data_IF_985774087576
#
_entry.id   IF_985774087576
#
_cell.length_a   1.000
_cell.length_b   1.000
_cell.length_c   1.000
_cell.angle_alpha   90.00
_cell.angle_beta   90.00
_cell.angle_gamma   90.00
#
_symmetry.space_group_name_H-M   'P 1'
#
loop_
_entity.id
_entity.type
_entity.pdbx_description
1 polymer ?
#
# COMPACT_ATOMS: atom_id res chain seq x y z
N UNK A 1 29.64 1.64 -8.70
CA UNK A 1 29.80 1.26 -7.66
C UNK A 1 30.57 1.45 -6.26
N UNK A 2 31.90 0.97 -7.23
CA UNK A 2 33.01 0.90 -6.07
C UNK A 2 33.24 1.90 -4.57
N UNK A 3 33.51 3.66 -5.39
CA UNK A 3 33.74 4.53 -4.73
C UNK A 3 32.33 4.68 -3.44
N UNK A 4 31.22 4.72 -4.38
CA UNK A 4 29.96 4.95 -3.68
C UNK A 4 29.79 3.89 -2.31
N UNK A 5 30.29 2.48 -2.75
CA UNK A 5 30.15 1.82 -1.38
C UNK A 5 31.36 2.02 -0.39
N UNK A 6 32.31 2.41 -0.70
CA UNK A 6 32.95 3.38 0.11
C UNK A 6 32.83 4.58 0.97
N UNK A 7 32.21 5.47 0.37
CA UNK A 7 31.03 6.41 0.81
C UNK A 7 30.35 5.95 2.18
N UNK A 8 29.33 4.84 1.27
CA UNK A 8 27.62 4.77 2.25
C UNK A 8 28.79 4.05 3.34
N UNK A 9 29.52 3.00 3.26
CA UNK A 9 30.39 2.69 4.48
C UNK A 9 30.70 3.42 5.53
N UNK A 10 31.22 4.11 5.23
CA UNK A 10 31.76 5.22 6.05
C UNK A 10 30.18 6.35 6.44
N UNK A 11 29.08 5.85 6.48
CA UNK A 11 27.85 6.67 6.75
C UNK A 11 27.31 8.01 5.89
N UNK A 12 28.53 8.55 4.85
CA UNK A 12 27.93 9.51 3.67
C UNK A 12 26.54 8.81 3.31
N UNK A 13 25.86 10.15 2.89
CA UNK A 13 24.70 9.96 2.51
C UNK A 13 24.63 10.40 0.92
N UNK A 14 23.25 10.28 0.10
CA UNK A 14 23.75 10.60 -1.40
C UNK A 14 22.71 11.29 -1.21
N UNK A 15 22.52 12.42 -1.95
CA UNK A 15 21.88 13.44 -2.63
C UNK A 15 20.57 12.82 -3.42
N UNK A 16 19.61 13.11 -3.32
CA UNK A 16 18.22 13.26 -4.36
C UNK A 16 18.88 12.85 -5.96
N UNK A 17 19.48 13.58 -6.55
CA UNK A 17 20.32 12.84 -7.73
C UNK A 17 21.24 11.87 -8.02
N UNK A 18 22.13 11.70 -7.03
CA UNK A 18 22.80 10.73 -7.08
C UNK A 18 21.93 9.23 -6.63
N UNK A 19 21.15 9.68 -5.90
CA UNK A 19 20.05 8.55 -5.26
C UNK A 19 19.32 7.88 -6.83
N UNK A 20 18.86 8.63 -7.45
CA UNK A 20 18.30 8.31 -8.40
C UNK A 20 19.45 7.88 -9.59
N UNK A 21 19.87 7.89 -9.94
CA UNK A 21 21.21 7.85 -10.79
C UNK A 21 21.30 6.38 -10.06
N UNK A 22 21.75 6.38 -8.96
CA UNK A 22 22.54 5.13 -8.84
C UNK A 22 21.09 3.94 -9.23
N UNK A 23 19.84 4.21 -8.43
CA UNK A 23 18.94 3.13 -9.29
C UNK A 23 18.83 3.35 -10.34
N UNK A 24 18.73 3.58 -11.44
CA UNK A 24 18.39 4.00 -12.71
C UNK A 24 19.68 3.25 -13.09
N UNK A 25 20.95 2.89 -12.58
CA UNK A 25 21.60 2.07 -12.96
C UNK A 25 21.66 0.80 -12.54
N UNK A 26 21.42 0.68 -11.47
CA UNK A 26 20.96 -1.00 -10.92
C UNK A 26 19.75 -1.31 -11.60
N UNK A 27 19.01 -0.75 -12.16
CA UNK A 27 17.72 -1.00 -12.63
C UNK A 27 18.12 -1.54 -14.03
N UNK A 28 19.18 -1.07 -14.90
CA UNK A 28 19.64 -1.07 -16.23
C UNK A 28 20.28 -2.41 -16.31
N UNK A 29 21.00 -2.92 -14.97
CA UNK A 29 21.89 -3.81 -14.78
C UNK A 29 23.33 -3.69 -15.44
N UNK A 30 23.74 -2.06 -14.78
CA UNK A 30 25.04 -1.94 -14.92
C UNK A 30 26.39 -2.37 -13.73
N UNK A 31 25.59 -2.75 -13.22
CA UNK A 31 26.09 -3.70 -11.36
C UNK A 31 25.75 -5.33 -11.40
N UNK A 32 27.22 -5.87 -11.16
CA UNK A 32 26.93 -7.44 -11.05
C UNK A 32 26.31 -7.63 -9.14
N UNK A 33 25.57 -8.65 -9.12
CA UNK A 33 25.11 -9.13 -8.02
C UNK A 33 25.69 -8.72 -6.58
N UNK A 34 26.59 -9.20 -6.43
CA UNK A 34 27.48 -9.02 -5.48
C UNK A 34 27.57 -7.68 -5.24
N UNK A 35 27.85 -6.29 -6.09
CA UNK A 35 27.61 -5.04 -5.65
C UNK A 35 26.07 -4.43 -5.68
N UNK A 36 25.25 -5.13 -6.28
CA UNK A 36 23.95 -4.34 -5.88
C UNK A 36 23.32 -5.01 -4.35
N UNK A 37 23.73 -6.47 -3.89
CA UNK A 37 23.75 -6.72 -2.41
C UNK A 37 24.20 -6.21 -1.56
N UNK A 38 25.94 -5.58 -1.69
CA UNK A 38 26.30 -4.79 -0.84
C UNK A 38 25.99 -3.62 -0.55
N UNK A 39 25.19 -2.82 -1.80
CA UNK A 39 24.22 -1.58 -1.82
C UNK A 39 23.02 -1.67 -0.97
N UNK A 40 22.33 -3.04 -1.03
CA UNK A 40 21.15 -3.11 -0.23
C UNK A 40 21.53 -3.52 1.24
N UNK A 41 22.25 -3.67 1.53
CA UNK A 41 22.75 -4.39 3.05
C UNK A 41 23.06 -3.15 3.71
N UNK A 42 24.02 -2.13 2.97
CA UNK A 42 24.45 -0.72 3.24
C UNK A 42 22.96 -0.21 3.86
N UNK A 43 22.11 -0.03 3.49
CA UNK A 43 20.83 0.64 3.18
C UNK A 43 19.66 -0.43 4.25
N UNK A 44 20.21 -1.56 5.16
CA UNK A 44 19.94 -1.67 6.11
C UNK A 44 20.73 -1.72 7.35
N UNK A 45 21.65 -1.49 7.41
CA UNK A 45 22.31 -0.92 8.38
C UNK A 45 22.34 0.26 9.01
N UNK A 46 21.82 1.13 8.22
CA UNK A 46 21.64 2.22 8.27
C UNK A 46 20.54 2.88 7.84
N UNK A 47 20.33 4.30 8.70
CA UNK A 47 18.72 5.02 8.30
C UNK A 47 19.34 5.16 6.97
N UNK A 48 17.95 5.30 6.19
CA UNK A 48 17.37 6.36 4.67
C UNK A 48 16.77 7.23 4.71
N UNK A 49 17.39 8.62 3.99
CA UNK A 49 17.38 10.02 4.34
C UNK A 49 15.87 10.19 3.18
N UNK A 50 15.16 10.81 3.58
CA UNK A 50 14.27 11.97 2.55
C UNK A 50 14.99 11.97 0.88
N UNK A 51 15.97 12.56 1.17
CA UNK A 51 16.46 12.51 -0.26
C UNK A 51 16.99 11.67 -0.80
N UNK A 52 17.14 10.50 -0.11
CA UNK A 52 17.71 9.07 -0.49
C UNK A 52 16.15 8.36 -1.14
N UNK A 53 15.45 8.64 -0.33
CA UNK A 53 14.09 7.69 -0.72
C UNK A 53 13.44 8.21 -1.51
N UNK A 54 13.44 9.75 -1.65
CA UNK A 54 12.94 10.40 -2.99
C UNK A 54 13.43 10.13 -4.17
N UNK A 55 15.28 9.98 -4.50
CA UNK A 55 15.40 9.77 -5.98
C UNK A 55 15.49 8.19 -6.08
N UNK A 56 15.20 7.37 -4.94
CA UNK A 56 14.69 5.85 -5.59
C UNK A 56 13.48 6.09 -6.01
N UNK A 57 12.57 6.78 -5.35
CA UNK A 57 11.15 6.86 -6.22
C UNK A 57 10.90 7.45 -6.94
N UNK A 58 11.93 8.55 -7.73
CA UNK A 58 12.14 9.10 -8.40
C UNK A 58 12.10 7.91 -9.51
N UNK A 59 13.65 7.49 -9.35
CA UNK A 59 14.11 6.59 -10.70
C UNK A 59 12.87 5.24 -10.94
N UNK A 60 12.39 5.20 -10.06
CA UNK A 60 11.10 3.69 -10.13
C UNK A 60 10.09 4.29 -11.04
N UNK A 61 9.41 5.38 -10.38
CA UNK A 61 8.32 6.00 -11.21
C UNK A 61 8.42 6.26 -12.98
N UNK A 62 10.18 6.89 -12.91
CA UNK A 62 10.34 7.36 -14.59
C UNK A 62 10.73 6.07 -15.18
N UNK A 63 10.61 4.85 -14.76
CA UNK A 63 10.76 3.40 -15.40
C UNK A 63 9.62 2.53 -15.45
N UNK A 64 8.43 3.29 -15.09
CA UNK A 64 7.39 2.36 -14.38
C UNK A 64 6.41 2.28 -15.90
N UNK A 65 5.62 1.14 -16.12
CA UNK A 65 4.92 1.88 -17.38
C UNK A 65 3.55 2.82 -16.92
N UNK A 66 3.28 3.99 -17.39
CA UNK A 66 2.30 4.65 -16.62
C UNK A 66 1.31 4.07 -17.22
N UNK A 67 0.36 4.80 -16.53
CA UNK A 67 -0.95 4.90 -16.86
C UNK A 67 -2.09 5.86 -16.36
N UNK A 68 -2.97 6.30 -17.35
CA UNK A 68 -3.63 7.66 -17.42
C UNK A 68 -4.90 7.48 -16.51
N UNK A 69 -5.04 7.51 -15.60
CA UNK A 69 -6.35 7.59 -14.48
C UNK A 69 -6.95 8.84 -14.05
N UNK A 70 -6.07 10.21 -14.12
CA UNK A 70 -6.33 11.09 -13.65
C UNK A 70 -7.82 11.88 -13.87
N UNK A 71 -8.32 11.38 -14.75
CA UNK A 71 -9.87 11.73 -15.17
C UNK A 71 -11.04 11.24 -13.84
N UNK A 72 -10.55 10.08 -13.33
CA UNK A 72 -11.32 9.58 -12.28
C UNK A 72 -11.04 9.97 -10.53
N UNK A 73 -9.78 10.71 -10.70
CA UNK A 73 -9.52 11.60 -9.26
C UNK A 73 -9.85 10.17 -8.15
N UNK A 74 -8.57 9.25 -8.46
CA UNK A 74 -8.79 7.98 -7.96
C UNK A 74 -8.23 8.31 -6.61
N UNK A 75 -8.14 7.05 -5.26
CA UNK A 75 -7.14 7.57 -4.29
C UNK A 75 -6.51 6.04 -3.92
N UNK A 76 -5.36 5.83 -3.66
CA UNK A 76 -4.23 4.85 -3.57
C UNK A 76 -4.68 4.29 -2.13
N UNK A 77 -5.01 2.71 -2.01
CA UNK A 77 -4.80 2.51 -0.45
C UNK A 77 -3.70 1.26 -0.75
N UNK A 78 -2.51 1.71 -0.68
CA UNK A 78 -1.27 0.70 -0.49
C UNK A 78 -0.53 1.02 0.67
N UNK A 79 -0.28 0.08 1.86
CA UNK A 79 0.61 -0.26 2.60
C UNK A 79 2.03 -0.51 2.40
N UNK A 80 2.97 -0.60 3.50
CA UNK A 80 4.53 -0.86 2.92
C UNK A 80 4.07 -2.58 3.28
N UNK A 81 3.20 -3.27 4.62
CA UNK A 81 3.25 -4.34 5.01
C UNK A 81 4.25 -4.57 5.91
N UNK A 82 4.38 -6.04 5.80
CA UNK A 82 5.68 -6.42 6.53
C UNK A 82 5.80 -5.39 8.55
N UNK A 83 4.54 -5.82 8.80
CA UNK A 83 4.65 -5.62 10.24
C UNK A 83 4.78 -6.71 11.17
N UNK A 84 4.12 -7.79 10.44
CA UNK A 84 4.75 -9.24 11.13
C UNK A 84 3.36 -9.42 12.25
N UNK A 85 2.61 -8.82 11.88
CA UNK A 85 0.99 -9.16 12.37
C UNK A 85 0.29 -10.25 12.00
N UNK A 86 0.57 -10.57 11.00
CA UNK A 86 -0.25 -11.53 10.34
C UNK A 86 -1.55 -11.69 10.09
N UNK A 87 -2.27 -10.27 9.91
CA UNK A 87 -3.62 -9.94 9.80
C UNK A 87 -4.31 -9.91 8.84
N UNK A 88 -5.91 -10.46 8.88
CA UNK A 88 -6.02 -10.73 6.83
C UNK A 88 -5.94 -9.41 6.49
N UNK A 89 -6.70 -9.63 4.75
CA UNK A 89 -6.20 -8.09 4.23
C UNK A 89 -7.31 -7.28 3.99
N UNK A 90 -6.95 -6.54 5.09
CA UNK A 90 -7.81 -5.38 6.04
C UNK A 90 -7.69 -3.82 4.89
N UNK A 91 -6.88 -3.96 4.29
CA UNK A 91 -6.66 -2.43 3.38
C UNK A 91 -6.93 -2.99 1.92
N UNK A 92 -7.25 -4.27 1.58
CA UNK A 92 -7.75 -4.87 0.44
C UNK A 92 -9.35 -5.12 0.17
N UNK A 93 -9.60 -5.54 1.43
CA UNK A 93 -10.98 -5.62 1.59
C UNK A 93 -11.55 -3.99 2.01
N UNK A 94 -10.85 -2.65 2.47
CA UNK A 94 -11.36 -1.39 2.69
C UNK A 94 -11.31 -0.77 1.30
N UNK A 95 -10.42 -1.30 0.64
CA UNK A 95 -10.75 -0.66 -0.81
C UNK A 95 -11.79 -1.07 -1.85
N UNK A 96 -12.20 -1.77 -1.71
CA UNK A 96 -13.38 -1.93 -2.29
C UNK A 96 -14.72 -1.90 -1.38
N UNK A 97 -14.69 -1.78 -0.22
CA UNK A 97 -15.50 -0.71 0.67
C UNK A 97 -15.32 1.01 0.18
N UNK A 98 -14.62 1.28 0.44
CA UNK A 98 -14.23 2.87 -0.47
C UNK A 98 -14.67 2.85 -1.48
N UNK A 99 -14.68 2.06 -2.53
CA UNK A 99 -15.34 2.05 -3.77
C UNK A 99 -16.78 1.72 -3.93
N UNK A 100 -17.32 0.89 -2.70
CA UNK A 100 -18.55 0.78 -3.18
C UNK A 100 -19.92 2.18 -2.25
N UNK A 101 -18.80 2.90 -1.26
CA UNK A 101 -18.88 4.13 -0.72
C UNK A 101 -18.85 5.40 -1.63
N UNK A 102 -18.40 5.20 -3.29
CA UNK A 102 -18.31 5.53 -4.06
C UNK A 102 -17.18 6.71 -4.61
N UNK A 103 -15.94 6.58 -3.61
CA UNK A 103 -14.83 6.78 -4.03
C UNK A 103 -13.99 5.78 -5.36
N UNK A 104 -13.48 7.08 -6.05
CA UNK A 104 -12.57 5.69 -6.99
C UNK A 104 -11.45 5.46 -6.51
N UNK A 105 -11.32 3.99 -6.64
CA UNK A 105 -9.61 3.39 -6.31
C UNK A 105 -8.83 2.75 -7.32
N UNK A 106 -7.64 3.38 -7.27
CA UNK A 106 -7.07 2.73 -7.93
C UNK A 106 -5.47 2.16 -7.24
N UNK A 107 -6.48 0.99 -6.98
CA UNK A 107 -5.09 0.23 -5.85
C UNK A 107 -3.94 -0.30 -6.49
N UNK A 108 -2.52 0.00 -6.16
CA UNK A 108 -1.80 -0.54 -6.14
C UNK A 108 -0.99 -1.58 -5.15
N UNK A 109 -0.97 -2.78 -5.89
CA UNK A 109 -0.64 -4.01 -5.11
C UNK A 109 0.45 -4.94 -5.46
N UNK A 110 0.67 -5.72 -4.60
CA UNK A 110 1.31 -7.04 -5.06
C UNK A 110 1.31 -8.27 -4.18
N UNK A 111 2.25 -8.84 -4.87
CA UNK A 111 1.99 -10.52 -3.91
C UNK A 111 3.03 -10.30 -2.42
N UNK A 112 2.34 -10.88 -1.57
CA UNK A 112 3.13 -10.93 -0.21
C UNK A 112 4.81 -11.14 -0.12
N UNK A 113 5.06 -10.36 0.69
CA UNK A 113 6.93 -10.54 0.90
C UNK A 113 7.32 -11.21 1.90
N UNK A 114 6.31 -11.23 2.71
CA UNK A 114 6.93 -11.53 4.33
C UNK A 114 5.96 -12.17 4.71
N UNK A 115 4.69 -11.68 4.15
CA UNK A 115 3.09 -12.57 4.79
C UNK A 115 3.05 -13.63 3.77
N UNK A 116 2.29 -14.60 4.98
CA UNK A 116 1.62 -16.24 3.48
C UNK A 116 0.90 -15.59 2.62
N UNK A 117 -0.05 -14.32 2.72
CA UNK A 117 -0.57 -13.98 1.76
C UNK A 117 -1.35 -12.65 1.13
N UNK A 118 -0.20 -12.17 0.58
CA UNK A 118 -0.56 -10.46 -0.09
C UNK A 118 -1.67 -9.82 -0.50
N UNK A 119 -1.67 -8.78 -0.97
CA UNK A 119 -3.28 -8.43 -1.84
C UNK A 119 -3.31 -8.90 -3.34
N UNK A 120 -2.26 -9.53 -3.75
CA UNK A 120 -2.48 -10.03 -5.07
C UNK A 120 -2.87 -11.62 -5.05
N UNK A 121 -2.51 -11.90 -4.38
CA UNK A 121 -2.70 -13.78 -3.74
C UNK A 121 -4.30 -13.69 -3.63
N UNK A 122 -4.67 -13.14 -2.95
CA UNK A 122 -6.00 -13.31 -2.46
C UNK A 122 -6.95 -12.87 -3.33
N UNK A 123 -6.59 -12.01 -4.28
CA UNK A 123 -7.36 -11.06 -5.35
C UNK A 123 -7.29 -12.26 -6.35
N UNK A 124 -6.34 -12.54 -6.89
CA UNK A 124 -6.11 -13.98 -7.97
C UNK A 124 -7.02 -14.70 -7.45
N UNK A 125 -6.52 -15.85 -6.36
CA UNK A 125 -7.33 -16.94 -5.53
C UNK A 125 -8.67 -16.82 -5.80
N UNK A 126 -9.73 -15.30 -5.90
CA UNK A 126 -10.85 -14.76 -5.60
C UNK A 126 -11.08 -14.50 -7.22
N UNK A 127 -10.13 -14.79 -8.32
CA UNK A 127 -10.86 -14.62 -9.62
C UNK A 127 -10.40 -13.30 -10.47
N UNK A 128 -9.83 -12.58 -9.84
CA UNK A 128 -9.32 -11.33 -10.65
C UNK A 128 -8.09 -11.35 -11.08
N UNK A 129 -8.13 -11.18 -12.36
CA UNK A 129 -7.34 -11.63 -13.44
C UNK A 129 -6.68 -9.79 -13.72
N UNK A 130 -5.61 -9.43 -13.32
CA UNK A 130 -4.75 -8.64 -13.32
C UNK A 130 -3.69 -7.99 -14.98
N UNK A 131 -3.98 -7.04 -15.30
CA UNK A 131 -3.45 -6.39 -16.59
C UNK A 131 -2.98 -5.31 -16.80
N UNK A 132 -2.17 -4.65 -17.39
CA UNK A 132 -1.85 -3.62 -17.65
C UNK A 132 -2.46 -2.59 -18.72
N UNK A 133 -3.38 -3.45 -19.54
CA UNK A 133 -3.78 -2.38 -20.49
C UNK A 133 -4.67 -1.43 -19.87
N UNK A 134 -4.31 -0.14 -20.75
CA UNK A 134 -5.34 1.13 -19.77
C UNK A 134 -6.63 1.16 -20.15
N UNK A 135 -7.15 0.68 -21.37
CA UNK A 135 -8.85 0.70 -21.68
C UNK A 135 -9.45 -0.15 -20.58
N UNK A 136 -8.92 -1.70 -20.49
CA UNK A 136 -9.58 -2.28 -19.29
C UNK A 136 -9.27 -1.79 -17.86
N UNK A 137 -8.06 -0.94 -17.66
CA UNK A 137 -8.25 -0.20 -16.59
C UNK A 137 -8.92 0.71 -16.33
N UNK A 138 -9.23 1.19 -17.40
CA UNK A 138 -10.53 2.54 -17.44
C UNK A 138 -11.52 1.77 -16.96
N UNK A 139 -12.15 1.02 -17.51
CA UNK A 139 -13.36 0.36 -17.73
C UNK A 139 -13.70 -0.28 -16.37
N UNK A 140 -12.59 -1.06 -15.64
CA UNK A 140 -12.30 -1.74 -14.29
C UNK A 140 -13.37 0.05 -13.33
N UNK A 141 -12.41 0.67 -13.30
CA UNK A 141 -12.67 2.24 -12.50
C UNK A 141 -14.02 2.49 -12.89
N UNK A 142 -14.37 2.74 -13.78
CA UNK A 142 -15.77 3.37 -14.59
C UNK A 142 -16.55 2.00 -13.54
N UNK A 143 -16.94 0.69 -14.22
CA UNK A 143 -17.69 0.20 -13.83
C UNK A 143 -17.87 -0.39 -12.42
N UNK A 144 -16.81 -0.28 -11.84
CA UNK A 144 -16.79 -1.68 -10.35
C UNK A 144 -16.43 -0.46 -9.24
N UNK A 145 -15.24 0.71 -10.22
CA UNK A 145 -15.43 2.15 -9.17
C UNK A 145 -13.64 1.90 -8.28
N UNK A 146 -13.28 0.23 -8.68
CA UNK A 146 -11.63 0.20 -8.18
C UNK A 146 -11.14 -0.39 -9.44
N UNK A 147 -10.05 -0.29 -9.79
CA UNK A 147 -9.11 -1.01 -10.53
C UNK A 147 -7.64 -1.42 -9.77
N UNK A 148 -7.53 -2.67 -10.28
CA UNK A 148 -6.16 -3.04 -9.45
C UNK A 148 -4.68 -3.19 -10.27
N UNK A 149 -3.90 -2.17 -9.75
CA UNK A 149 -2.87 -1.82 -10.40
C UNK A 149 -1.48 -2.79 -9.80
N UNK A 150 -1.48 -4.07 -10.83
CA UNK A 150 -0.68 -5.43 -9.92
C UNK A 150 1.01 -4.67 -10.53
N UNK A 151 1.74 -4.47 -9.38
CA UNK A 151 3.07 -4.03 -9.38
C UNK A 151 4.33 -4.68 -10.31
N UNK A 152 3.99 -5.99 -10.41
CA UNK A 152 5.14 -6.73 -11.03
C UNK A 152 4.75 -6.36 -13.27
N UNK A 153 3.65 -6.19 -13.06
CA UNK A 153 3.06 -5.47 -14.39
C UNK A 153 3.60 -4.15 -14.87
N UNK A 154 3.63 -2.95 -13.91
CA UNK A 154 3.92 -1.74 -14.03
C UNK A 154 5.84 -1.27 -13.97
N UNK A 155 6.21 -2.22 -13.25
CA UNK A 155 7.43 -2.02 -12.73
C UNK A 155 8.51 -2.96 -13.14
N UNK A 156 8.61 -2.60 -14.74
CA UNK A 156 10.09 -4.30 -15.34
C UNK A 156 11.25 -3.96 -14.90
N UNK A 157 11.28 -3.09 -14.57
CA UNK A 157 12.88 -2.38 -13.81
C UNK A 157 13.42 -3.63 -12.54
N UNK A 158 12.39 -3.46 -11.92
CA UNK A 158 12.90 -4.52 -10.33
C UNK A 158 13.00 -5.97 -11.10
N UNK A 159 12.95 -6.33 -11.88
CA UNK A 159 13.32 -7.69 -12.58
C UNK A 159 15.00 -8.18 -12.37
N UNK A 160 15.51 -7.05 -12.91
CA UNK A 160 17.22 -6.91 -12.18
C UNK A 160 17.68 -7.15 -10.97
N UNK A 161 16.52 -6.45 -9.93
CA UNK A 161 16.95 -6.85 -8.13
C UNK A 161 16.31 -7.75 -7.68
N UNK A 162 15.25 -8.35 -8.50
CA UNK A 162 14.11 -9.63 -7.84
C UNK A 162 15.58 -10.55 -7.34
N UNK A 163 15.82 -11.01 -8.33
CA UNK A 163 16.70 -12.83 -7.95
C UNK A 163 17.64 -12.06 -6.39
N UNK A 164 18.28 -11.00 -6.91
CA UNK A 164 19.21 -10.60 -5.44
C UNK A 164 18.47 -10.67 -4.30
N UNK A 165 17.33 -9.39 -4.30
CA UNK A 165 16.75 -10.17 -3.20
C UNK A 165 15.74 -11.38 -3.15
N UNK A 166 15.78 -11.98 -3.69
CA UNK A 166 14.97 -13.26 -3.08
C UNK A 166 16.15 -14.59 -2.65
N UNK A 167 17.65 -13.81 -3.33
CA UNK A 167 18.49 -14.74 -2.68
C UNK A 167 19.24 -13.88 -1.29
N UNK A 168 18.81 -12.91 -0.90
CA UNK A 168 19.28 -11.88 0.33
C UNK A 168 18.49 -12.28 1.37
N UNK A 169 16.65 -12.93 1.02
CA UNK A 169 15.97 -13.37 2.10
C UNK A 169 15.55 -12.04 2.89
N UNK A 170 16.02 -11.23 3.06
CA UNK A 170 15.80 -9.97 3.99
C UNK A 170 14.71 -9.14 3.68
N UNK A 171 14.44 -8.21 4.33
CA UNK A 171 14.07 -6.36 3.85
C UNK A 171 14.70 -5.85 3.75
N UNK A 172 14.57 -5.15 2.54
CA UNK A 172 15.62 -4.24 2.03
C UNK A 172 14.31 -2.72 1.62
N UNK A 173 15.06 -1.37 1.35
CA UNK A 173 14.68 -0.65 1.48
C UNK A 173 13.44 -0.11 0.32
N UNK A 174 13.43 -1.62 -0.78
CA UNK A 174 12.31 -1.29 -1.58
C UNK A 174 11.31 -1.81 -0.83
N UNK A 175 11.11 -2.56 -0.01
CA UNK A 175 10.03 -2.77 0.82
C UNK A 175 9.19 -1.58 1.79
N UNK A 176 10.13 -0.28 1.09
CA UNK A 176 9.59 0.85 1.70
C UNK A 176 8.84 1.75 0.36
N UNK A 177 9.30 1.43 -0.95
CA UNK A 177 9.03 2.09 -2.25
C UNK A 177 7.19 2.16 -2.60
N UNK A 178 7.11 0.62 -2.38
CA UNK A 178 5.81 -0.13 -2.58
C UNK A 178 4.61 1.22 -3.01
N UNK A 179 4.29 1.82 -1.82
CA UNK A 179 3.01 3.00 -1.42
C UNK A 179 3.54 4.37 -2.02
N UNK A 180 4.81 4.36 -2.65
CA UNK A 180 4.92 5.71 -3.01
C UNK A 180 5.51 5.29 -4.74
N UNK A 181 4.88 4.73 -5.14
CA UNK A 181 5.42 4.24 -6.89
C UNK A 181 4.31 3.68 -7.56
N UNK A 182 3.05 4.23 -7.24
CA UNK A 182 1.66 3.49 -8.24
C UNK A 182 1.67 4.36 -9.48
N UNK A 183 1.55 3.67 -10.31
CA UNK A 183 2.11 3.92 -11.51
C UNK A 183 0.91 4.68 -12.41
N UNK A 184 -0.65 5.07 -11.55
CA UNK A 184 -1.21 6.21 -11.89
C UNK A 184 -1.05 7.31 -11.41
N UNK A 185 -0.05 7.84 -10.55
CA UNK A 185 0.34 9.10 -9.95
C UNK A 185 -1.14 9.60 -9.36
N UNK A 186 -1.94 8.97 -8.37
CA UNK A 186 -2.57 9.52 -7.60
C UNK A 186 -2.43 10.65 -6.82
N UNK A 187 -3.00 11.59 -6.82
CA UNK A 187 -2.93 12.66 -5.60
C UNK A 187 -3.96 12.57 -4.41
N UNK A 188 -4.51 11.55 -4.74
CA UNK A 188 -4.86 10.70 -2.85
C UNK A 188 -4.39 9.24 -2.66
N UNK A 189 -4.17 9.09 -1.12
CA UNK A 189 -3.58 8.60 -1.01
C UNK A 189 -3.57 8.22 0.45
N UNK A 190 -3.75 7.07 1.52
CA UNK A 190 -3.84 6.01 2.35
C UNK A 190 -2.61 5.41 2.54
N UNK A 191 -1.14 5.41 3.16
CA UNK A 191 -0.70 4.43 3.03
C UNK A 191 -0.03 4.33 4.83
N UNK A 192 -0.61 3.22 5.11
CA UNK A 192 0.42 2.22 6.40
C UNK A 192 1.46 1.40 6.27
N UNK A 193 2.34 1.65 7.26
CA UNK A 193 3.52 1.57 7.77
C UNK A 193 3.85 0.73 8.54
N UNK A 194 5.30 0.36 8.52
CA UNK A 194 5.46 -0.81 9.72
C UNK A 194 6.47 -0.52 10.90
N UNK A 195 6.89 1.18 10.88
CA UNK A 195 7.08 1.81 11.69
C UNK A 195 6.72 2.84 12.06
N UNK A 196 7.35 4.22 13.29
CA UNK A 196 6.87 5.63 12.97
C UNK A 196 8.32 6.46 12.32
N UNK A 197 9.57 5.35 12.12
CA UNK A 197 10.51 6.30 11.67
C UNK A 197 10.28 6.21 9.92
N UNK A 198 9.54 5.49 9.33
CA UNK A 198 9.06 5.46 7.98
C UNK A 198 7.78 6.03 7.91
N UNK A 199 7.11 6.35 8.59
CA UNK A 199 5.80 7.13 8.67
C UNK A 199 6.22 8.90 8.61
N UNK A 200 7.10 8.84 9.42
CA UNK A 200 7.43 10.42 9.15
C UNK A 200 8.67 11.04 7.95
N UNK A 201 9.51 9.68 7.13
CA UNK A 201 9.89 10.16 6.17
C UNK A 201 8.69 9.71 5.12
N UNK A 202 8.08 9.20 4.98
CA UNK A 202 6.59 9.35 4.44
C UNK A 202 5.85 10.65 4.33
N UNK A 203 5.74 11.01 5.13
CA UNK A 203 5.18 12.58 5.59
C UNK A 203 5.95 13.79 5.13
N UNK A 204 7.46 13.00 5.11
CA UNK A 204 8.32 14.44 4.43
C UNK A 204 8.29 14.35 3.19
N UNK A 205 8.21 13.30 2.47
CA UNK A 205 8.13 12.77 0.51
C UNK A 205 6.98 13.38 0.28
N UNK A 206 5.69 13.21 1.22
CA UNK A 206 4.25 13.93 0.72
C UNK A 206 4.23 15.36 1.15
N UNK A 207 4.97 15.78 2.03
CA UNK A 207 5.01 17.31 1.88
C UNK A 207 5.50 18.05 1.30
N UNK A 208 6.25 17.70 0.19
CA UNK A 208 6.69 18.34 -0.99
C UNK A 208 6.00 17.99 -2.52
N UNK A 209 4.49 16.98 -2.00
CA UNK A 209 3.57 17.37 -3.11
C UNK A 209 2.23 17.94 -3.05
N UNK A 210 1.66 18.42 -4.25
CA UNK A 210 0.11 18.47 -3.94
C UNK A 210 -0.72 17.70 -3.64
N UNK A 211 -0.79 16.35 -2.83
CA UNK A 211 -1.02 14.96 -2.51
C UNK A 211 -2.08 15.83 -1.46
N UNK A 212 -3.34 14.97 -1.07
CA UNK A 212 -3.89 14.93 -0.40
C UNK A 212 -3.80 13.43 0.25
N UNK A 213 -3.00 13.44 1.67
CA UNK A 213 -2.55 12.00 1.76
C UNK A 213 -3.06 11.91 3.40
N UNK A 214 -3.03 10.63 3.86
CA UNK A 214 -2.90 10.05 5.16
C UNK A 214 -1.88 8.63 5.34
N UNK A 215 -0.68 8.77 6.24
CA UNK A 215 0.23 8.10 6.36
C UNK A 215 0.16 7.48 8.03
N UNK A 216 -0.22 6.43 7.89
CA UNK A 216 -0.50 5.87 9.20
C UNK A 216 0.23 4.59 9.52
N UNK A 217 0.28 4.57 11.06
CA UNK A 217 1.13 3.74 12.06
C UNK A 217 0.23 3.12 13.21
N UNK A 218 -0.14 2.01 13.17
CA UNK A 218 -1.16 1.47 15.02
C UNK A 218 0.43 1.39 15.68
N UNK A 219 0.04 1.81 17.03
CA UNK A 219 1.47 2.06 18.26
C UNK A 219 1.51 0.46 18.51
N UNK A 220 0.12 -0.18 18.18
CA UNK A 220 0.47 -1.17 18.70
C UNK A 220 1.45 -2.55 17.62
N UNK A 221 1.97 -1.45 16.65
CA UNK A 221 2.59 -2.19 15.64
C UNK A 221 2.07 -2.56 14.21
N UNK A 222 1.07 -2.19 14.07
CA UNK A 222 0.15 -2.18 12.83
C UNK A 222 0.75 -1.47 11.63
N UNK A 223 1.04 -2.06 10.17
CA UNK A 223 0.46 -0.95 9.02
C UNK A 223 -0.97 -0.70 8.86
N UNK A 224 -1.50 -1.18 10.08
CA UNK A 224 -3.76 -0.31 9.16
C UNK A 224 -4.20 -0.09 10.94
N UNK A 225 -4.48 0.88 10.61
CA UNK A 225 -5.65 0.95 11.77
C UNK A 225 -6.54 -0.61 12.81
N UNK A 226 -5.70 -1.11 13.11
CA UNK A 226 -6.24 -2.01 14.22
C UNK A 226 -7.16 -2.16 14.90
N UNK A 227 -7.55 -1.20 15.45
CA UNK A 227 -8.39 -0.85 16.92
C UNK A 227 -7.90 -1.47 17.76
N UNK A 228 -6.98 -1.68 17.86
CA UNK A 228 -6.12 -2.61 19.37
C UNK A 228 -5.32 -1.80 19.96
N UNK A 229 -5.57 -0.21 19.63
CA UNK A 229 -4.61 0.59 20.19
C UNK A 229 -4.61 1.64 19.52
N UNK A 230 -4.31 3.00 20.00
CA UNK A 230 -4.23 4.20 19.21
C UNK A 230 -3.52 3.90 18.04
N UNK A 231 -3.37 5.15 16.92
CA UNK A 231 -2.64 4.78 15.30
C UNK A 231 -2.42 6.32 15.26
N UNK A 232 -1.12 6.39 14.94
CA UNK A 232 -0.31 7.64 14.73
C UNK A 232 -0.72 8.11 13.35
N UNK A 233 -1.29 9.34 13.32
CA UNK A 233 -1.66 9.67 11.26
C UNK A 233 -0.91 10.83 10.88
N UNK A 234 0.04 11.40 9.76
CA UNK A 234 0.29 12.27 9.40
C UNK A 234 -0.58 12.58 8.15
N UNK A 235 -0.89 13.65 8.15
CA UNK A 235 -1.61 14.65 6.80
C UNK A 235 -0.61 16.07 6.53
N UNK A 236 -1.81 16.53 5.31
CA UNK A 236 -1.17 18.18 5.28
C UNK A 236 -1.54 18.96 6.25
N UNK A 237 -2.47 18.28 6.94
CA UNK A 237 -3.30 19.54 8.25
C UNK A 237 -2.54 18.85 9.35
N UNK A 238 -1.18 18.16 9.25
CA UNK A 238 -0.47 17.67 10.41
C UNK A 238 -0.51 16.34 11.24
N UNK A 239 0.01 16.08 12.20
CA UNK A 239 -0.09 14.72 12.71
C UNK A 239 -1.05 14.58 13.88
N UNK A 240 -1.66 13.27 13.97
CA UNK A 240 -2.62 13.06 14.57
C UNK A 240 -2.35 11.97 15.45
N UNK A 241 -3.12 11.52 16.61
CA UNK A 241 -3.26 9.98 17.14
C UNK A 241 -4.65 9.88 17.40
N UNK A 242 -5.14 9.05 16.48
CA UNK A 242 -6.65 8.50 16.35
C UNK A 242 -6.71 7.35 17.17
N UNK A 243 -8.00 7.33 18.05
CA UNK A 243 -8.01 6.32 19.15
C UNK A 243 -9.29 5.27 18.22
N UNK A 244 -9.88 4.49 18.88
CA UNK A 244 -11.28 3.89 18.27
C UNK A 244 -12.56 4.78 18.95
N UNK A 245 -12.22 5.04 20.02
CA UNK A 245 -13.47 6.34 20.24
C UNK A 245 -13.93 7.32 19.19
N UNK A 246 -12.64 7.99 18.14
CA UNK A 246 -12.84 8.94 16.80
C UNK A 246 -13.21 8.30 15.49
N UNK A 247 -13.94 7.15 15.92
CA UNK A 247 -14.97 6.22 15.16
C UNK A 247 -16.16 5.97 15.65
N UNK A 248 -16.31 6.48 16.81
CA UNK A 248 -17.51 5.97 17.75
C UNK A 248 -17.29 4.59 18.36
N UNK A 249 -16.08 4.07 18.53
CA UNK A 249 -15.79 2.25 18.36
C UNK A 249 -14.86 2.26 19.91
N UNK A 250 -14.91 1.28 20.59
CA UNK A 250 -14.28 0.69 21.30
C UNK A 250 -13.21 -0.52 20.31
N UNK A 251 -11.98 -0.38 21.52
CA UNK A 251 -10.73 -1.22 21.51
C UNK A 251 -11.18 -2.53 21.06
N UNK A 252 -10.50 -3.31 20.36
CA UNK A 252 -10.94 -4.88 20.30
C UNK A 252 -9.68 -5.75 20.46
N UNK A 253 -9.81 -7.06 20.65
CA UNK A 253 -8.53 -7.79 20.89
C UNK A 253 -7.70 -8.11 19.24
N UNK A 254 -6.21 -8.10 19.83
CA UNK A 254 -5.28 -9.09 18.94
C UNK A 254 -5.56 -10.16 17.90
N UNK A 255 -6.30 -11.18 18.42
CA UNK A 255 -6.54 -12.11 18.35
C UNK A 255 -7.99 -12.17 17.18
N UNK A 256 -8.58 -11.17 17.53
CA UNK A 256 -10.27 -10.68 16.59
C UNK A 256 -9.82 -10.46 15.44
N UNK A 257 -8.53 -10.08 14.55
CA UNK A 257 -8.17 -9.61 13.72
C UNK A 257 -7.13 -10.38 12.82
N UNK A 258 -6.53 -11.46 13.39
CA UNK A 258 -6.00 -12.50 12.84
C UNK A 258 -6.05 -13.03 11.28
N UNK A 259 -5.44 -12.99 11.10
CA UNK A 259 -5.58 -13.32 9.19
C UNK A 259 -5.73 -15.30 8.78
N UNK A 260 -5.57 -15.98 7.62
CA UNK A 260 -5.69 -17.11 7.20
C UNK A 260 -4.39 -17.31 7.06
N UNK A 261 -4.25 -18.65 7.52
CA UNK A 261 -2.65 -19.14 7.52
C UNK A 261 -2.25 -19.82 6.05
N UNK A 262 -3.02 -19.80 4.71
CA UNK A 262 -2.93 -19.73 3.28
C UNK A 262 -3.72 -18.79 2.80
N UNK A 263 -3.59 -18.95 1.83
CA UNK A 263 -4.37 -18.05 0.56
C UNK A 263 -5.64 -18.83 0.37
N UNK A 264 -6.02 -19.80 0.58
CA UNK A 264 -7.31 -20.16 0.96
C UNK A 264 -8.11 -20.19 1.82
N UNK A 265 -7.77 -20.21 3.24
CA UNK A 265 -8.09 -19.29 4.26
C UNK A 265 -8.46 -17.87 4.50
N UNK A 266 -7.57 -17.30 3.95
CA UNK A 266 -7.33 -15.83 3.88
C UNK A 266 -8.87 -15.32 2.58
N UNK A 267 -8.63 -16.21 1.81
CA UNK A 267 -9.68 -15.77 0.24
C UNK A 267 -10.97 -16.45 0.99
N UNK A 268 -11.81 -16.89 2.14
CA UNK A 268 -12.45 -17.52 2.92
C UNK A 268 -12.84 -16.31 3.61
N UNK A 269 -11.87 -15.94 4.26
CA UNK A 269 -11.96 -14.62 5.42
C UNK A 269 -12.54 -13.53 4.69
N UNK A 270 -11.82 -13.22 3.23
CA UNK A 270 -12.22 -11.97 2.70
C UNK A 270 -13.30 -12.25 2.06
N UNK A 271 -14.07 -13.21 1.59
CA UNK A 271 -15.42 -13.14 0.78
C UNK A 271 -16.58 -13.11 2.03
N UNK A 272 -16.44 -13.52 3.21
CA UNK A 272 -16.84 -13.53 4.32
C UNK A 272 -16.92 -12.59 4.94
N UNK A 273 -16.01 -11.89 5.28
CA UNK A 273 -16.38 -10.09 5.38
C UNK A 273 -16.81 -9.03 4.44
N UNK A 274 -16.31 -9.26 3.05
CA UNK A 274 -17.20 -8.55 2.07
C UNK A 274 -18.69 -8.86 1.84
N UNK A 275 -19.40 -10.29 2.32
CA UNK A 275 -20.46 -10.81 2.32
C UNK A 275 -21.44 -9.93 3.75
N UNK A 276 -20.64 -9.14 4.52
CA UNK A 276 -21.89 -9.01 5.67
C UNK A 276 -21.74 -9.88 6.64
N UNK A 277 -20.93 -11.12 6.27
CA UNK A 277 -21.35 -12.15 7.21
C UNK A 277 -19.78 -12.39 8.26
N UNK A 278 -18.42 -11.54 8.51
CA UNK A 278 -17.47 -11.75 9.38
C UNK A 278 -17.58 -10.88 10.52
N UNK A 279 -17.01 -11.01 11.55
CA UNK A 279 -17.10 -11.07 12.90
C UNK A 279 -16.99 -9.44 12.91
N UNK A 280 -17.72 -8.65 13.76
CA UNK A 280 -17.70 -7.53 14.63
C UNK A 280 -16.42 -6.97 14.33
N UNK A 281 -15.89 -7.53 15.14
CA UNK A 281 -14.20 -6.96 14.80
C UNK A 281 -13.87 -7.01 13.20
N UNK A 282 -13.71 -7.49 12.62
CA UNK A 282 -13.58 -7.21 11.05
C UNK A 282 -14.53 -6.24 10.81
N UNK A 283 -15.17 -6.42 11.06
CA UNK A 283 -16.02 -5.42 10.23
C UNK A 283 -15.70 -4.01 10.27
N UNK A 284 -15.44 -3.61 11.97
CA UNK A 284 -15.33 -2.63 12.62
C UNK A 284 -14.16 -1.85 12.30
N UNK A 285 -12.71 -2.83 12.05
CA UNK A 285 -11.43 -2.68 11.26
C UNK A 285 -11.04 -2.21 9.91
N UNK A 286 -12.24 -3.38 9.01
CA UNK A 286 -12.09 -3.05 7.92
C UNK A 286 -12.81 -1.69 7.70
N UNK A 287 -14.01 -1.28 8.17
CA UNK A 287 -15.00 0.12 7.91
C UNK A 287 -13.73 1.44 8.32
N UNK A 288 -12.88 1.00 9.37
CA UNK A 288 -12.19 2.05 9.97
C UNK A 288 -11.04 2.23 8.95
N UNK A 289 -10.36 0.93 8.30
CA UNK A 289 -9.24 1.56 7.31
C UNK A 289 -9.97 2.25 5.92
N UNK A 290 -11.33 1.52 5.68
CA UNK A 290 -11.96 2.70 4.66
C UNK A 290 -12.75 3.74 5.10
N UNK A 291 -13.07 3.81 6.05
CA UNK A 291 -13.24 5.03 6.76
C UNK A 291 -12.21 6.41 6.64
N UNK A 292 -10.89 6.05 6.85
CA UNK A 292 -10.07 7.07 7.01
C UNK A 292 -9.60 7.29 5.50
N UNK A 293 -9.75 6.17 4.16
CA UNK A 293 -9.42 6.57 3.60
C UNK A 293 -10.61 7.12 2.60
N UNK A 294 -12.14 7.25 2.86
CA UNK A 294 -12.96 8.05 2.54
C UNK A 294 -13.04 9.68 2.72
N UNK A 295 -12.64 9.31 4.07
CA UNK A 295 -12.43 11.25 4.74
C UNK A 295 -11.68 11.61 4.32
N UNK A 296 -10.23 11.04 4.26
CA UNK A 296 -8.81 11.84 3.00
C UNK A 296 -9.37 12.43 1.76
N UNK A 297 -9.89 11.11 0.95
CA UNK A 297 -10.46 11.35 -0.14
C UNK A 297 -11.64 12.63 -0.51
N UNK A 298 -12.44 12.81 0.55
CA UNK A 298 -13.15 13.45 0.39
C UNK A 298 -13.45 14.85 1.72
N UNK A 299 -12.55 14.60 2.12
CA UNK A 299 -12.58 16.31 3.29
C UNK A 299 -13.31 15.55 4.53
N UNK A 300 -13.49 14.68 5.40
CA UNK A 300 -14.53 14.44 6.02
C UNK A 300 -13.75 14.43 7.44
N UNK A 301 -14.45 13.80 8.28
CA UNK A 301 -14.01 13.54 10.06
C UNK A 301 -14.06 11.85 9.79
N UNK A 302 -13.21 11.48 10.33
CA UNK A 302 -13.01 10.01 10.82
C UNK A 302 -14.02 9.16 11.16
N UNK A 303 -14.97 9.92 11.95
CA UNK A 303 -15.90 9.01 11.62
C UNK A 303 -17.16 9.61 10.90
N UNK A 304 -17.43 10.47 10.00
CA UNK A 304 -18.39 10.09 8.93
C UNK A 304 -17.94 9.38 7.62
N UNK A 305 -16.29 9.12 7.66
CA UNK A 305 -15.47 8.36 6.50
C UNK A 305 -16.15 6.76 7.41
N UNK A 306 -16.47 6.88 8.55
CA UNK A 306 -16.43 5.32 8.87
C UNK A 306 -17.92 4.98 8.79
N UNK A 307 -18.26 5.83 8.69
CA UNK A 307 -20.42 5.85 8.73
C UNK A 307 -20.79 5.80 7.53
N UNK A 308 -19.98 6.11 6.23
CA UNK A 308 -20.06 5.89 4.86
C UNK A 308 -19.10 4.31 4.62
N UNK A 309 -18.29 4.02 5.38
CA UNK A 309 -17.71 2.82 5.05
C UNK A 309 -18.61 1.64 5.42
N UNK A 310 -19.25 1.84 6.23
CA UNK A 310 -19.80 1.11 6.57
C UNK A 310 -21.49 0.87 6.69
N UNK A 311 -22.15 1.95 5.91
CA UNK A 311 -23.08 1.41 5.06
C UNK A 311 -22.56 0.69 3.57
N UNK A 312 -21.37 1.24 3.14
CA UNK A 312 -20.75 0.37 2.15
C UNK A 312 -20.71 -1.08 2.31
N UNK A 313 -20.32 -1.42 2.95
CA UNK A 313 -20.22 -2.67 3.25
C UNK A 313 -21.65 -3.42 3.60
N UNK A 314 -22.46 -2.99 4.87
CA UNK A 314 -23.86 -3.63 5.11
C UNK A 314 -24.71 -3.47 3.73
N UNK A 315 -24.61 -2.35 3.17
CA UNK A 315 -25.82 -2.53 2.37
C UNK A 315 -25.60 -3.17 0.97
N UNK A 316 -23.94 -3.88 1.04
CA UNK A 316 -23.62 -4.92 -0.35
C UNK A 316 -22.98 -4.06 -1.21
N UNK A 317 -23.03 -2.83 -1.27
CA UNK A 317 -22.22 -2.00 -2.69
C UNK A 317 -20.66 -2.41 -2.63
N UNK A 318 -20.17 -2.60 -1.49
CA UNK A 318 -18.48 -3.04 -1.62
C UNK A 318 -18.73 -4.69 -2.15
N UNK A 319 -19.42 -5.36 -1.55
CA UNK A 319 -19.54 -6.65 -2.11
C UNK A 319 -19.74 -6.47 -4.18
N UNK A 320 -20.76 -5.46 -4.48
CA UNK A 320 -21.34 -5.37 -5.99
C UNK A 320 -20.00 -4.78 -6.82
N UNK A 321 -19.38 -4.01 -5.77
CA UNK A 321 -17.68 -3.02 -6.57
C UNK A 321 -16.68 -4.40 -6.84
N UNK A 322 -16.59 -5.14 -5.90
CA UNK A 322 -15.94 -6.83 -6.15
C UNK A 322 -16.50 -7.66 -7.08
N UNK A 323 -17.72 -7.87 -7.25
CA UNK A 323 -18.22 -8.91 -8.26
C UNK A 323 -18.40 -8.32 -9.60
N UNK A 324 -18.84 -6.64 -9.68
CA UNK A 324 -17.99 -6.22 -11.46
C UNK A 324 -16.89 -5.99 -11.19
N UNK A 325 -15.39 -6.24 -10.63
CA UNK A 325 -14.55 -5.63 -10.85
C UNK A 325 -13.88 -7.50 -11.56
N UNK A 326 -14.35 -8.45 -10.49
CA UNK A 326 -14.29 -9.89 -11.10
C UNK A 326 -14.43 -10.22 -12.85
N UNK A 327 -15.86 -9.60 -13.26
CA UNK A 327 -16.78 -10.12 -13.92
C UNK A 327 -15.56 -9.61 -15.17
N UNK A 328 -15.38 -8.21 -15.20
CA UNK A 328 -14.75 -6.79 -15.98
C UNK A 328 -13.61 -7.56 -16.42
N UNK A 329 -13.08 -7.75 -15.22
CA UNK A 329 -11.27 -8.47 -15.25
C UNK A 329 -11.38 -10.01 -15.89
N UNK A 330 -12.19 -10.68 -15.60
CA UNK A 330 -12.18 -11.67 -16.99
C UNK A 330 -12.48 -11.71 -17.87
N UNK A 331 -12.92 -10.02 -18.86
CA UNK A 331 -12.92 -10.19 -20.31
C UNK A 331 -11.71 -9.78 -20.93
#
# INVERSE_FOLDING_TARGET
MKSLLNRLIQYEHLDREEARDTLLKIAKGAFNPAQVASFLTVYMMRSITVAELEGFREALLSLCIPIDLKKYDAIDLCGTGGDGKDTFNISTLAAFVTAGAGVKVAKHGNYGVSSGCGSSNVLEALGIHFTHEEKKLQQQIEEAGICILHAPLFHPAMKEVAPVRKELGVKTFFNMLGPLVNPSFPKKQVSGVFNLELARLYHYVFQNTDSQYTVLYGLAGYDEISLTGPTKTFSPQGEQLLHSADFGLTDITPSSITGGHDVASSAAIFSTVLEGKGTSAQHQVVCANAGISIATALNLSPKEGYDRAQESLMSGKAKHAFTTLQKVSAL
#
